data_IF_567073319578
#
_entry.id   IF_567073319578
#
_cell.length_a   1.000
_cell.length_b   1.000
_cell.length_c   1.000
_cell.angle_alpha   90.00
_cell.angle_beta   90.00
_cell.angle_gamma   90.00
#
_symmetry.space_group_name_H-M   'P 1'
#
loop_
_entity.id
_entity.type
_entity.pdbx_description
1 polymer ?
#
# COMPACT_ATOMS: atom_id res chain seq x y z
N UNK A 1 5.17 -22.50 18.43
CA UNK A 1 4.46 -21.91 18.59
C UNK A 1 4.05 -21.29 17.30
N UNK A 2 3.30 -20.95 17.55
CA UNK A 2 2.64 -20.13 16.09
C UNK A 2 2.97 -18.32 15.87
N UNK A 3 3.56 -17.84 15.34
CA UNK A 3 3.87 -16.62 15.03
C UNK A 3 2.79 -15.44 15.30
N UNK A 4 1.75 -16.12 15.21
CA UNK A 4 -0.16 -15.02 15.22
C UNK A 4 -0.62 -16.15 15.85
N UNK A 5 -2.07 -16.10 16.77
CA UNK A 5 -2.73 -16.74 16.71
C UNK A 5 -3.87 -16.37 15.60
N UNK A 6 -4.68 -17.52 15.57
CA UNK A 6 -5.96 -18.09 14.99
C UNK A 6 -7.33 -16.89 14.97
N UNK A 7 -6.98 -16.24 16.09
CA UNK A 7 -8.15 -15.27 16.41
C UNK A 7 -7.43 -13.92 15.67
N UNK A 8 -6.68 -13.80 15.80
CA UNK A 8 -5.95 -12.20 15.02
C UNK A 8 -5.97 -12.40 13.78
N UNK A 9 -6.13 -13.48 13.13
CA UNK A 9 -6.33 -13.42 11.73
C UNK A 9 -7.88 -13.52 11.41
N UNK A 10 -8.26 -14.21 12.35
CA UNK A 10 -10.17 -14.06 11.94
C UNK A 10 -10.87 -12.38 12.01
N UNK A 11 -10.29 -11.63 12.88
CA UNK A 11 -10.85 -10.42 13.13
C UNK A 11 -10.28 -9.24 12.54
N UNK A 12 -8.94 -9.40 11.87
CA UNK A 12 -8.79 -9.02 10.48
C UNK A 12 -9.20 -10.04 9.38
N UNK A 13 -10.22 -10.45 9.25
CA UNK A 13 -10.53 -11.17 8.11
C UNK A 13 -9.62 -11.75 7.19
N UNK A 14 -8.88 -12.36 7.40
CA UNK A 14 -7.87 -13.04 6.45
C UNK A 14 -8.52 -14.61 5.52
N UNK A 15 -9.78 -15.01 6.52
CA UNK A 15 -10.33 -16.06 5.92
C UNK A 15 -11.60 -15.70 4.88
N UNK A 16 -11.45 -14.49 4.13
CA UNK A 16 -12.38 -14.38 3.46
C UNK A 16 -11.55 -13.87 2.11
N UNK A 17 -11.99 -15.08 1.12
CA UNK A 17 -11.61 -14.97 0.16
C UNK A 17 -12.62 -14.59 -1.34
N UNK A 18 -11.96 -14.31 -2.22
CA UNK A 18 -12.74 -13.93 -3.51
C UNK A 18 -14.26 -14.85 -4.14
N UNK A 19 -15.06 -14.22 -4.54
CA UNK A 19 -16.33 -14.65 -5.09
C UNK A 19 -16.31 -16.66 -5.99
N UNK A 20 -17.52 -17.04 -5.43
CA UNK A 20 -17.17 -18.59 -6.26
C UNK A 20 -16.99 -18.44 -7.58
N UNK A 21 -16.95 -17.59 -8.51
CA UNK A 21 -17.06 -17.51 -10.08
C UNK A 21 -15.89 -17.31 -10.61
N UNK A 22 -14.83 -16.59 -9.33
CA UNK A 22 -13.30 -16.27 -9.25
C UNK A 22 -12.16 -17.41 -9.40
N UNK A 23 -12.48 -18.60 -8.72
CA UNK A 23 -11.62 -19.26 -8.16
C UNK A 23 -10.67 -19.53 -8.74
N UNK A 24 -9.14 -20.53 -8.24
CA UNK A 24 -8.56 -21.31 -9.27
C UNK A 24 -8.49 -22.24 -8.49
N UNK A 25 -9.41 -23.57 -9.37
CA UNK A 25 -8.85 -25.18 -8.72
C UNK A 25 -7.92 -25.56 -7.85
N UNK A 26 -6.72 -25.18 -8.34
CA UNK A 26 -5.52 -25.62 -7.30
C UNK A 26 -5.53 -25.07 -5.91
N UNK A 27 -6.21 -23.68 -5.51
CA UNK A 27 -6.72 -23.50 -4.24
C UNK A 27 -7.92 -24.05 -3.57
N UNK A 28 -8.17 -25.74 -4.41
CA UNK A 28 -9.30 -26.67 -3.18
C UNK A 28 -8.20 -27.07 -2.00
N UNK A 29 -7.48 -27.45 -1.82
CA UNK A 29 -6.82 -27.74 -0.47
C UNK A 29 -6.87 -26.80 0.47
N UNK A 30 -6.79 -25.63 0.14
CA UNK A 30 -6.55 -24.07 0.95
C UNK A 30 -8.38 -23.60 1.50
N UNK A 31 -9.03 -23.95 1.11
CA UNK A 31 -10.28 -23.78 1.16
C UNK A 31 -11.15 -24.86 1.70
N UNK A 32 -12.06 -23.90 3.05
CA UNK A 32 -12.58 -24.59 4.19
C UNK A 32 -13.95 -24.84 3.55
N UNK A 33 -15.19 -23.75 3.05
CA UNK A 33 -16.08 -24.03 2.66
C UNK A 33 -16.54 -22.64 1.67
N UNK A 34 -17.65 -23.18 1.31
CA UNK A 34 -18.22 -22.08 0.22
C UNK A 34 -19.60 -21.40 0.83
N UNK A 35 -19.57 -19.69 1.44
CA UNK A 35 -21.15 -19.31 2.23
C UNK A 35 -21.15 -18.09 1.50
N UNK A 36 -22.60 -18.10 1.04
CA UNK A 36 -22.99 -16.20 0.42
C UNK A 36 -22.29 -15.92 -0.88
N UNK A 37 -22.17 -17.12 -1.63
CA UNK A 37 -21.05 -17.33 -2.92
C UNK A 37 -19.17 -16.51 -2.74
N UNK A 38 -18.84 -16.75 -1.65
CA UNK A 38 -17.76 -16.40 -1.24
C UNK A 38 -17.15 -17.87 -0.97
N UNK A 39 -15.83 -17.69 -1.23
CA UNK A 39 -15.31 -19.20 -0.45
C UNK A 39 -14.49 -18.42 0.99
N UNK A 40 -14.37 -19.24 1.67
CA UNK A 40 -13.79 -19.45 3.08
C UNK A 40 -12.70 -19.55 3.31
N UNK A 41 -11.57 -19.14 3.49
CA UNK A 41 -9.88 -20.03 3.58
C UNK A 41 -10.48 -20.64 5.06
N UNK A 42 -9.10 -21.21 4.88
CA UNK A 42 -8.90 -22.72 6.06
C UNK A 42 -7.39 -22.06 7.25
N UNK A 43 -8.03 -21.33 7.99
CA UNK A 43 -7.02 -20.30 8.78
C UNK A 43 -6.09 -20.97 9.72
N UNK A 44 -6.60 -22.63 9.73
CA UNK A 44 -5.41 -23.77 10.15
C UNK A 44 -4.02 -23.81 9.32
N UNK A 45 -4.64 -23.89 7.95
CA UNK A 45 -3.35 -23.92 6.97
C UNK A 45 -2.81 -22.54 6.67
N UNK A 46 -3.31 -21.17 7.10
CA UNK A 46 -2.85 -20.12 6.69
C UNK A 46 -1.52 -20.50 7.96
N UNK A 47 -2.06 -20.26 8.94
CA UNK A 47 -1.06 -20.58 10.30
C UNK A 47 -0.19 -21.06 10.02
N UNK A 48 0.13 -22.67 9.68
CA UNK A 48 1.43 -23.65 9.14
C UNK A 48 1.78 -23.14 8.10
N UNK A 49 1.31 -22.04 6.91
CA UNK A 49 2.08 -21.74 5.86
C UNK A 49 2.67 -20.32 5.94
N UNK A 50 2.18 -19.30 7.37
CA UNK A 50 2.83 -18.41 7.86
C UNK A 50 3.78 -18.46 8.51
N UNK A 51 3.98 -19.47 9.36
CA UNK A 51 5.01 -19.99 10.23
C UNK A 51 6.12 -20.54 8.67
N UNK A 52 6.01 -21.24 8.31
CA UNK A 52 6.89 -21.95 7.18
C UNK A 52 7.54 -20.83 6.29
N UNK A 53 6.94 -19.71 5.98
CA UNK A 53 7.22 -18.21 5.39
C UNK A 53 7.93 -17.34 6.27
N UNK A 54 7.58 -17.43 7.99
CA UNK A 54 8.46 -16.53 8.62
C UNK A 54 9.51 -17.49 8.74
N UNK A 55 10.01 -18.13 9.23
CA UNK A 55 11.22 -19.37 8.99
C UNK A 55 11.81 -19.25 8.00
N UNK A 56 11.95 -19.07 7.10
CA UNK A 56 12.32 -18.86 5.55
C UNK A 56 13.13 -17.51 5.43
N UNK A 57 11.69 -16.84 5.90
CA UNK A 57 12.22 -14.97 5.41
C UNK A 57 13.07 -14.98 6.32
N UNK A 58 13.03 -15.24 7.86
CA UNK A 58 14.08 -15.10 8.78
C UNK A 58 15.22 -15.20 8.54
N UNK A 59 15.21 -16.78 7.95
CA UNK A 59 16.36 -17.54 7.49
C UNK A 59 17.33 -17.01 6.04
N UNK A 60 16.66 -15.99 5.74
CA UNK A 60 16.76 -15.56 4.28
C UNK A 60 17.55 -13.99 5.01
N UNK A 61 17.16 -13.64 6.06
CA UNK A 61 17.41 -11.68 6.62
C UNK A 61 18.68 -12.36 7.94
N UNK A 62 18.93 -13.06 8.17
CA UNK A 62 20.06 -13.47 8.77
C UNK A 62 21.47 -13.40 8.02
N UNK A 63 21.21 -14.23 6.65
CA UNK A 63 22.06 -14.13 5.59
C UNK A 63 22.14 -12.34 5.22
N UNK A 64 21.86 -11.48 5.96
CA UNK A 64 21.26 -9.85 4.80
C UNK A 64 21.48 -10.30 3.79
N UNK A 65 19.96 -11.10 3.46
CA UNK A 65 19.28 -10.88 1.91
C UNK A 65 18.80 -9.83 2.29
N UNK A 66 18.57 -9.24 1.14
CA UNK A 66 17.69 -8.32 0.25
C UNK A 66 16.30 -8.45 0.06
N UNK A 67 15.09 -7.88 0.74
CA UNK A 67 13.91 -8.68 -0.01
C UNK A 67 13.37 -7.01 -0.60
N UNK A 68 12.43 -7.70 -1.61
CA UNK A 68 11.82 -6.58 -2.60
C UNK A 68 9.83 -6.97 -2.41
N UNK A 69 9.56 -5.94 -1.52
CA UNK A 69 7.78 -6.14 -1.09
C UNK A 69 6.98 -5.26 -2.50
N UNK A 70 6.30 -6.01 -3.01
CA UNK A 70 5.65 -5.34 -4.00
C UNK A 70 3.78 -5.65 -3.91
N UNK A 71 3.33 -4.31 -4.09
CA UNK A 71 2.09 -4.16 -3.57
C UNK A 71 1.34 -3.18 -4.50
N UNK A 72 0.83 -3.58 -5.80
CA UNK A 72 0.45 -2.11 -6.95
C UNK A 72 -0.79 -2.42 -6.26
N UNK A 73 -1.88 -3.44 -5.44
CA UNK A 73 -3.15 -2.55 -5.37
C UNK A 73 -3.38 -1.69 -4.40
N UNK A 74 -4.15 -1.07 -4.62
CA UNK A 74 -4.70 0.28 -3.78
C UNK A 74 -4.97 0.29 -2.22
N UNK A 75 -5.53 -0.61 -1.91
CA UNK A 75 -5.39 -1.11 -0.52
C UNK A 75 -3.72 -1.59 0.15
N UNK A 76 -3.19 -1.77 -0.89
CA UNK A 76 -1.51 -2.64 -0.35
C UNK A 76 -0.37 -1.62 -0.42
N UNK A 77 -0.49 -0.41 -1.04
CA UNK A 77 0.67 0.84 -1.39
C UNK A 77 1.16 1.56 -0.46
N UNK A 78 0.23 1.70 0.71
CA UNK A 78 0.86 2.45 1.61
C UNK A 78 1.59 1.67 2.71
N UNK A 79 1.22 0.37 2.93
CA UNK A 79 1.18 -0.81 3.93
C UNK A 79 2.48 -0.84 3.79
N UNK A 80 3.03 -1.42 2.30
CA UNK A 80 4.04 -1.88 1.37
C UNK A 80 4.89 -1.05 2.04
N UNK A 81 4.59 0.46 1.70
CA UNK A 81 5.75 1.49 2.39
C UNK A 81 6.28 1.25 3.30
N UNK A 82 5.04 0.93 4.33
CA UNK A 82 5.30 1.89 5.39
C UNK A 82 6.62 0.46 6.13
N UNK A 83 6.14 -0.67 6.20
CA UNK A 83 6.53 -1.63 6.20
C UNK A 83 7.94 -2.25 5.59
N UNK A 84 8.17 -1.95 3.96
CA UNK A 84 9.46 -1.85 3.78
C UNK A 84 10.16 -1.02 4.33
N UNK A 85 10.15 0.62 4.65
CA UNK A 85 10.77 1.17 5.07
C UNK A 85 11.26 0.74 6.48
N UNK A 86 10.26 0.42 7.26
CA UNK A 86 10.42 0.28 8.89
C UNK A 86 11.26 -1.16 8.64
N UNK A 87 11.53 -2.15 8.03
CA UNK A 87 12.42 -3.71 7.99
C UNK A 87 13.70 -2.87 6.70
N UNK A 88 13.65 -1.70 6.52
CA UNK A 88 14.95 -1.42 5.67
C UNK A 88 15.03 -2.15 4.61
N UNK A 89 13.97 -2.81 3.68
CA UNK A 89 13.47 -3.58 2.48
C UNK A 89 13.17 -2.47 1.13
N UNK A 90 13.71 -2.45 0.19
CA UNK A 90 12.58 -2.23 -1.18
C UNK A 90 11.66 -2.81 -1.22
N UNK A 91 10.60 -1.91 -1.78
CA UNK A 91 9.06 -2.18 -2.06
C UNK A 91 8.89 -0.90 -3.61
N UNK A 92 8.10 -1.91 -3.84
CA UNK A 92 7.00 -1.25 -5.56
C UNK A 92 5.42 -1.08 -5.44
N UNK A 93 5.09 0.07 -4.89
CA UNK A 93 3.50 -0.16 -4.79
C UNK A 93 3.13 0.45 -5.69
N UNK A 94 3.17 1.14 -6.97
CA UNK A 94 2.58 1.75 -7.96
C UNK A 94 2.47 0.81 -8.89
N UNK A 95 3.22 0.29 -10.31
CA UNK A 95 2.96 -0.75 -11.19
C UNK A 95 4.58 -0.95 -11.17
N UNK A 96 4.46 -2.52 -11.47
CA UNK A 96 5.43 -2.92 -11.89
C UNK A 96 5.90 -2.94 -13.14
N UNK A 97 7.22 -2.70 -13.27
CA UNK A 97 7.28 -2.28 -14.59
C UNK A 97 8.09 -3.60 -15.60
N UNK A 98 7.26 -3.91 -16.30
CA UNK A 98 8.21 -5.24 -17.13
C UNK A 98 9.68 -4.80 -17.58
N UNK A 99 10.34 -6.46 -17.28
CA UNK A 99 11.89 -5.96 -17.00
C UNK A 99 12.33 -5.74 -15.64
N UNK A 100 11.90 -5.19 -14.79
CA UNK A 100 12.43 -4.46 -13.77
C UNK A 100 13.81 -5.71 -12.97
N UNK A 101 13.65 -7.47 -13.16
CA UNK A 101 14.23 -7.98 -12.75
C UNK A 101 14.88 -8.82 -13.92
N UNK A 102 14.65 -8.71 -14.65
CA UNK A 102 15.37 -9.41 -16.08
C UNK A 102 16.15 -8.88 -16.92
N UNK A 103 15.64 -7.55 -16.99
CA UNK A 103 16.27 -6.23 -17.74
C UNK A 103 16.74 -5.21 -16.42
N UNK A 104 17.40 -5.94 -15.32
CA UNK A 104 17.58 -4.92 -14.19
C UNK A 104 18.93 -3.79 -14.41
N UNK A 105 19.75 -4.11 -15.42
CA UNK A 105 20.86 -2.80 -15.91
C UNK A 105 20.52 -1.52 -16.79
N UNK A 106 19.44 -2.55 -17.60
CA UNK A 106 18.55 -1.00 -18.41
C UNK A 106 17.53 -0.08 -17.02
N UNK A 107 16.90 -1.02 -16.00
CA UNK A 107 16.30 -0.16 -15.07
C UNK A 107 17.04 0.52 -14.31
N UNK A 108 18.35 0.14 -13.97
CA UNK A 108 19.59 1.15 -13.30
C UNK A 108 19.94 2.25 -14.13
N UNK A 109 20.05 2.18 -15.30
CA UNK A 109 20.27 2.84 -15.54
C UNK A 109 18.99 4.48 -15.87
N UNK A 110 17.85 4.16 -15.54
CA UNK A 110 16.70 5.36 -15.33
C UNK A 110 16.83 5.47 -13.74
N UNK A 111 17.30 4.79 -13.06
CA UNK A 111 17.32 5.21 -11.44
C UNK A 111 18.61 5.75 -11.29
N UNK A 112 19.64 5.87 -12.22
CA UNK A 112 20.53 6.60 -11.95
C UNK A 112 20.29 8.04 -12.63
N UNK A 113 19.47 8.15 -13.46
CA UNK A 113 18.90 9.59 -14.43
C UNK A 113 17.93 10.43 -13.10
N UNK A 114 17.08 8.88 -12.40
CA UNK A 114 16.26 9.87 -11.72
C UNK A 114 17.46 10.12 -10.30
N UNK A 115 18.32 10.46 -10.00
CA UNK A 115 19.61 10.97 -9.24
C UNK A 115 20.59 11.69 -9.74
N UNK A 116 20.88 12.09 -10.86
CA UNK A 116 21.05 12.60 -12.17
C UNK A 116 20.23 14.32 -11.86
N UNK A 117 19.08 13.81 -11.73
CA UNK A 117 18.06 15.17 -11.88
C UNK A 117 18.13 15.39 -10.85
N UNK A 118 17.80 14.54 -9.14
CA UNK A 118 17.92 15.40 -7.60
C UNK A 118 19.13 16.06 -7.49
N UNK A 119 20.42 15.41 -7.96
CA UNK A 119 21.66 15.97 -8.09
C UNK A 119 21.73 17.25 -8.57
N UNK A 120 21.10 17.81 -9.84
CA UNK A 120 20.65 18.83 -10.48
C UNK A 120 20.10 19.85 -9.96
N UNK A 121 19.11 19.85 -9.07
CA UNK A 121 18.17 20.10 -8.27
C UNK A 121 19.05 20.58 -7.44
N UNK A 122 19.28 19.86 -6.43
CA UNK A 122 20.41 20.07 -5.36
C UNK A 122 21.25 21.34 -5.23
N UNK A 123 22.24 21.06 -6.75
CA UNK A 123 23.03 22.10 -7.17
C UNK A 123 22.57 22.89 -7.15
N UNK A 124 21.50 23.34 -7.92
CA UNK A 124 20.99 24.70 -8.77
C UNK A 124 21.53 24.64 -9.85
N UNK A 125 21.96 23.59 -10.49
CA UNK A 125 22.75 23.49 -11.97
C UNK A 125 21.30 23.73 -13.21
N UNK A 126 20.03 22.73 -12.62
CA UNK A 126 18.95 22.92 -13.14
C UNK A 126 18.27 24.32 -13.74
N UNK A 127 18.50 25.45 -12.88
CA UNK A 127 18.61 26.43 -13.81
C UNK A 127 19.35 27.28 -14.79
N UNK A 128 20.06 26.65 -15.26
CA UNK A 128 20.77 26.67 -16.37
C UNK A 128 19.67 26.55 -17.91
N UNK A 129 18.62 25.61 -17.57
CA UNK A 129 17.82 25.45 -18.57
C UNK A 129 16.41 26.25 -18.49
N UNK A 130 16.00 26.45 -20.20
CA UNK A 130 14.93 27.09 -19.95
C UNK A 130 13.27 26.85 -19.11
N UNK A 131 12.99 27.90 -18.64
CA UNK A 131 12.06 27.23 -17.61
C UNK A 131 10.75 26.24 -18.35
N UNK A 132 10.78 25.99 -19.59
CA UNK A 132 10.19 24.87 -20.31
C UNK A 132 10.77 24.00 -20.05
N UNK A 133 12.05 23.41 -20.33
CA UNK A 133 13.07 22.46 -20.09
C UNK A 133 12.73 21.50 -18.80
N UNK A 134 12.91 23.11 -17.52
CA UNK A 134 12.90 22.46 -16.29
C UNK A 134 11.74 21.99 -15.73
N UNK A 135 10.65 22.42 -16.33
CA UNK A 135 9.45 21.85 -15.69
C UNK A 135 9.11 20.79 -16.61
N UNK A 136 9.73 20.30 -17.63
CA UNK A 136 9.98 18.51 -18.83
C UNK A 136 10.85 17.53 -17.46
N UNK A 137 11.96 18.64 -16.85
CA UNK A 137 12.59 17.61 -16.25
C UNK A 137 12.12 17.15 -14.80
N UNK A 138 11.42 17.98 -14.20
CA UNK A 138 10.89 17.94 -13.06
C UNK A 138 9.60 16.64 -13.30
N UNK A 139 8.80 16.98 -14.43
CA UNK A 139 7.87 16.36 -14.28
C UNK A 139 8.34 14.55 -15.05
N UNK A 140 9.67 14.92 -15.51
CA UNK A 140 10.11 13.28 -16.20
C UNK A 140 10.78 12.93 -14.10
N UNK A 141 11.13 13.58 -13.33
CA UNK A 141 11.63 13.83 -12.66
C UNK A 141 10.27 12.61 -11.29
N UNK A 142 9.38 13.15 -11.40
CA UNK A 142 8.06 12.94 -10.32
C UNK A 142 7.53 11.70 -11.05
N UNK A 143 7.41 11.64 -12.37
CA UNK A 143 7.56 9.79 -12.72
C UNK A 143 8.48 9.14 -12.73
N UNK A 144 9.60 9.17 -12.69
CA UNK A 144 10.38 8.27 -12.32
C UNK A 144 10.49 8.02 -10.39
N UNK A 145 10.10 8.68 -9.33
CA UNK A 145 10.05 8.33 -8.51
C UNK A 145 9.02 7.81 -7.91
N UNK A 146 7.56 7.86 -8.67
CA UNK A 146 6.71 7.13 -8.47
C UNK A 146 7.12 5.83 -8.55
N UNK A 147 8.07 5.39 -10.01
CA UNK A 147 7.64 4.05 -10.26
C UNK A 147 9.12 3.74 -9.15
N UNK A 148 10.38 4.18 -9.34
CA UNK A 148 11.50 3.60 -9.28
C UNK A 148 12.18 4.22 -7.11
N UNK A 149 11.30 4.90 -6.28
CA UNK A 149 11.28 5.97 -5.10
C UNK A 149 11.91 4.70 -4.61
N UNK A 150 11.02 3.71 -3.99
CA UNK A 150 11.18 2.61 -3.30
C UNK A 150 12.80 1.37 -4.16
N UNK A 151 13.14 1.65 -4.98
CA UNK A 151 14.49 0.62 -5.13
C UNK A 151 15.54 1.62 -5.50
N UNK A 152 15.24 2.94 -5.25
CA UNK A 152 16.57 3.77 -5.42
C UNK A 152 17.70 3.18 -5.54
N UNK A 153 18.14 3.14 -3.59
CA UNK A 153 19.09 1.84 -3.48
C UNK A 153 19.70 0.79 -3.54
N UNK A 154 19.04 0.47 -4.94
CA UNK A 154 19.09 -1.02 -4.89
C UNK A 154 20.12 -1.20 -5.91
N UNK A 155 21.37 -1.81 -5.50
CA UNK A 155 22.62 -1.92 -6.36
C UNK A 155 22.75 -3.47 -7.06
N UNK A 156 21.92 -4.14 -6.71
CA UNK A 156 22.02 -5.55 -7.07
C UNK A 156 20.32 -5.95 -7.05
N UNK A 157 20.05 -7.22 -7.60
CA UNK A 157 18.86 -8.16 -7.34
C UNK A 157 18.78 -8.30 -6.31
N UNK A 158 17.29 -8.67 -6.05
CA UNK A 158 16.43 -8.99 -4.57
C UNK A 158 17.32 -10.68 -4.58
N UNK A 159 17.26 -10.68 -3.13
CA UNK A 159 17.17 -11.98 -2.57
C UNK A 159 15.80 -12.96 -2.30
N UNK A 160 14.79 -12.14 -2.36
CA UNK A 160 13.80 -12.54 -2.43
C UNK A 160 12.56 -11.49 -2.98
N UNK A 161 11.23 -12.14 -3.52
CA UNK A 161 10.51 -11.12 -3.46
C UNK A 161 9.05 -11.47 -2.42
N UNK A 162 8.67 -10.06 -2.44
CA UNK A 162 6.91 -10.64 -1.27
C UNK A 162 6.01 -10.09 -2.65
N UNK A 163 4.70 -10.62 -2.74
CA UNK A 163 4.14 -10.15 -3.41
C UNK A 163 2.71 -10.00 -2.59
N UNK A 164 2.01 -9.51 -2.91
CA UNK A 164 0.55 -8.96 -1.89
C UNK A 164 -0.30 -9.77 -2.87
N UNK A 165 -0.48 -9.44 -3.87
CA UNK A 165 -1.79 -9.93 -5.42
C UNK A 165 -0.79 -10.77 -6.54
N UNK A 166 -0.44 -12.13 -6.41
CA UNK A 166 0.54 -12.91 -7.69
C UNK A 166 -0.67 -12.64 -8.95
N UNK A 167 -1.76 -12.16 -8.80
CA UNK A 167 -3.09 -11.89 -10.04
C UNK A 167 -2.23 -10.40 -10.57
N UNK A 168 -2.25 -9.53 -10.07
CA UNK A 168 -1.89 -8.32 -10.43
C UNK A 168 -1.00 -8.27 -10.76
N UNK A 169 0.15 -8.44 -9.96
CA UNK A 169 1.31 -8.55 -10.31
C UNK A 169 2.27 -9.63 -10.81
N UNK A 170 1.49 -10.41 -11.77
CA UNK A 170 1.79 -11.67 -12.19
C UNK A 170 3.25 -11.49 -13.01
N UNK A 171 3.54 -10.46 -13.74
CA UNK A 171 4.80 -10.22 -14.14
C UNK A 171 5.94 -10.35 -13.43
N UNK A 172 5.66 -9.66 -12.12
CA UNK A 172 6.86 -10.01 -11.03
C UNK A 172 7.47 -11.11 -10.48
N UNK A 173 5.89 -11.99 -10.50
CA UNK A 173 6.11 -13.34 -10.11
C UNK A 173 7.01 -14.11 -11.41
N UNK A 174 6.80 -14.06 -12.64
CA UNK A 174 7.51 -14.79 -13.79
C UNK A 174 8.70 -14.32 -13.70
N UNK A 175 8.75 -12.97 -13.67
CA UNK A 175 10.32 -12.31 -13.77
C UNK A 175 11.29 -12.89 -12.68
N UNK A 176 11.12 -13.32 -11.29
CA UNK A 176 11.57 -13.81 -10.10
C UNK A 176 11.68 -15.25 -10.76
N UNK A 177 10.51 -16.45 -11.07
CA UNK A 177 10.50 -17.43 -11.53
C UNK A 177 11.70 -18.19 -12.41
N UNK A 178 11.91 -16.74 -13.32
CA UNK A 178 13.04 -16.73 -14.45
C UNK A 178 14.26 -16.87 -14.13
N UNK A 179 14.45 -15.85 -12.84
CA UNK A 179 16.00 -15.77 -12.65
C UNK A 179 16.14 -16.97 -10.81
N UNK A 180 15.27 -17.63 -10.71
CA UNK A 180 15.34 -18.43 -9.63
C UNK A 180 15.07 -17.72 -8.25
N UNK A 181 14.68 -16.92 -7.98
CA UNK A 181 14.33 -15.51 -6.71
C UNK A 181 13.34 -16.46 -6.07
N UNK A 182 13.02 -16.72 -4.70
CA UNK A 182 12.36 -17.20 -3.97
C UNK A 182 10.82 -16.41 -4.30
N UNK A 183 9.87 -16.56 -4.02
CA UNK A 183 8.55 -15.90 -4.28
C UNK A 183 7.88 -15.97 -2.95
N UNK A 184 7.22 -15.50 -2.00
CA UNK A 184 6.27 -15.09 -1.48
C UNK A 184 5.31 -14.09 -1.44
N UNK A 185 3.93 -14.74 -1.34
CA UNK A 185 2.80 -14.22 -2.01
C UNK A 185 2.02 -14.41 -0.76
N UNK A 186 0.80 -13.47 -1.62
CA UNK A 186 -0.39 -13.69 -0.80
C UNK A 186 -1.20 -14.65 -1.71
N UNK A 187 -1.73 -15.69 -1.05
CA UNK A 187 -2.42 -16.85 -1.72
C UNK A 187 -4.28 -16.79 -1.69
N UNK A 188 -4.76 -15.66 -2.26
CA UNK A 188 -5.96 -15.67 -2.38
C UNK A 188 -6.74 -17.30 -3.22
N UNK A 189 -8.08 -17.42 -3.13
CA UNK A 189 -8.46 -18.10 -3.78
C UNK A 189 -8.95 -18.27 -5.08
N UNK A 190 -8.29 -16.69 -6.08
CA UNK A 190 -7.93 -16.36 -6.98
C UNK A 190 -6.41 -17.17 -7.60
N UNK A 191 -5.67 -17.36 -6.84
CA UNK A 191 -4.27 -16.96 -7.11
C UNK A 191 -3.76 -19.08 -7.82
N UNK A 192 -3.47 -18.61 -8.46
CA UNK A 192 -2.27 -20.14 -8.58
C UNK A 192 -1.47 -20.54 -7.28
N UNK A 193 -1.23 -21.56 -6.52
CA UNK A 193 -0.20 -21.65 -5.64
C UNK A 193 1.25 -22.08 -5.61
N UNK A 194 0.76 -22.79 -7.25
CA UNK A 194 2.50 -23.34 -7.74
C UNK A 194 3.12 -22.56 -8.33
N UNK A 195 2.30 -21.06 -8.30
CA UNK A 195 3.46 -20.16 -9.13
C UNK A 195 4.57 -19.50 -8.00
N UNK A 196 4.27 -19.81 -6.71
CA UNK A 196 5.31 -19.14 -5.57
C UNK A 196 6.28 -20.06 -4.70
N UNK A 197 7.26 -19.66 -4.09
CA UNK A 197 7.90 -20.52 -3.38
C UNK A 197 6.96 -20.82 -1.77
N UNK A 198 6.53 -19.56 -1.39
CA UNK A 198 5.58 -19.38 -0.01
C UNK A 198 4.73 -18.79 -0.22
N UNK A 199 3.51 -19.29 -0.40
CA UNK A 199 2.25 -19.18 -0.43
C UNK A 199 1.63 -18.61 1.19
N UNK A 200 0.77 -18.04 1.17
CA UNK A 200 0.21 -17.59 2.27
C UNK A 200 -1.09 -17.59 1.96
N UNK A 201 -1.93 -18.63 2.42
CA UNK A 201 -3.39 -18.48 2.07
C UNK A 201 -4.11 -17.77 3.07
N UNK A 202 -4.46 -16.38 1.93
CA UNK A 202 -5.48 -15.18 2.95
C UNK A 202 -5.68 -14.07 1.99
N UNK A 203 -7.08 -13.13 2.47
CA UNK A 203 -7.26 -12.53 1.78
C UNK A 203 -6.01 -10.83 1.55
N UNK A 204 -6.58 -11.07 0.14
CA UNK A 204 -5.51 -9.92 -0.18
C UNK A 204 -6.23 -8.45 -0.80
N UNK A 205 -7.64 -8.52 -0.64
CA UNK A 205 -8.40 -7.25 -0.57
C UNK A 205 -8.72 -6.30 0.71
N UNK A 206 -8.71 -7.18 1.38
CA UNK A 206 -9.18 -7.05 3.02
C UNK A 206 -7.65 -6.37 3.84
N UNK A 207 -7.68 -4.38 4.17
CA UNK A 207 -6.50 -3.23 4.47
C UNK A 207 -5.75 -3.75 5.44
N UNK A 208 -6.78 -4.41 6.87
CA UNK A 208 -6.30 -5.00 7.66
C UNK A 208 -5.72 -6.36 7.73
N UNK A 209 -6.05 -7.27 6.87
CA UNK A 209 -5.33 -8.72 6.44
C UNK A 209 -4.02 -8.38 5.61
N UNK A 210 -4.24 -7.67 4.76
CA UNK A 210 -2.68 -7.09 3.97
C UNK A 210 -2.08 -6.61 5.61
N UNK A 211 -2.49 -5.79 6.04
CA UNK A 211 -1.50 -5.25 7.32
C UNK A 211 -0.90 -5.96 8.20
N UNK A 212 -1.73 -6.94 8.70
CA UNK A 212 -0.90 -8.14 9.59
C UNK A 212 0.04 -9.02 8.84
N UNK A 213 -0.83 -9.70 7.93
CA UNK A 213 0.40 -10.40 7.10
C UNK A 213 2.00 -9.66 6.84
N UNK A 214 1.98 -9.11 6.00
CA UNK A 214 3.23 -7.64 5.54
C UNK A 214 3.59 -7.44 6.77
N UNK A 215 3.35 -6.88 7.95
CA UNK A 215 3.80 -6.52 9.01
C UNK A 215 4.53 -7.65 9.64
N UNK A 216 4.15 -8.85 9.96
CA UNK A 216 4.25 -10.35 10.36
C UNK A 216 5.75 -10.61 9.49
N UNK A 217 5.74 -10.19 8.26
CA UNK A 217 7.04 -10.51 7.12
C UNK A 217 7.96 -10.14 7.51
N UNK A 218 7.54 -8.24 7.69
CA UNK A 218 8.14 -7.63 7.93
C UNK A 218 9.02 -7.83 9.40
N UNK A 219 8.16 -8.05 10.71
CA UNK A 219 8.50 -8.77 11.82
C UNK A 219 9.68 -9.49 11.64
N UNK A 220 9.80 -10.49 10.77
CA UNK A 220 10.61 -11.70 10.51
C UNK A 220 12.31 -10.91 10.25
N UNK A 221 12.32 -9.68 9.25
CA UNK A 221 13.72 -9.26 8.79
C UNK A 221 13.83 -8.44 9.82
N UNK A 222 12.87 -7.85 10.53
CA UNK A 222 13.63 -6.67 11.77
C UNK A 222 14.21 -7.23 13.31
N UNK A 223 13.92 -8.34 13.80
CA UNK A 223 13.77 -9.62 14.67
C UNK A 223 15.08 -10.49 14.62
N UNK A 224 15.90 -9.99 13.20
CA UNK A 224 17.47 -10.21 12.74
C UNK A 224 18.16 -8.98 12.96
N UNK A 225 17.86 -7.94 12.65
CA UNK A 225 18.35 -6.60 13.09
C UNK A 225 18.03 -6.39 14.71
N UNK A 226 17.42 -7.25 15.97
CA UNK A 226 17.57 -6.63 17.16
C UNK A 226 16.25 -5.29 17.14
N UNK A 227 15.20 -5.03 16.02
CA UNK A 227 14.50 -4.12 16.11
C UNK A 227 12.95 -4.29 17.05
N UNK A 228 11.92 -3.87 17.01
CA UNK A 228 11.16 -4.19 17.78
C UNK A 228 9.99 -4.82 16.86
N UNK A 229 9.59 -5.91 17.29
CA UNK A 229 8.03 -6.67 16.54
C UNK A 229 6.89 -6.06 16.68
N UNK A 230 6.01 -5.42 15.64
CA UNK A 230 4.59 -5.19 15.26
C UNK A 230 3.60 -5.91 15.57
N UNK A 231 3.61 -7.26 15.42
CA UNK A 231 2.38 -8.11 15.29
C UNK A 231 2.92 -9.57 15.43
N UNK A 232 4.16 -9.98 15.62
CA UNK A 232 5.04 -11.45 15.45
C UNK A 232 4.55 -11.97 17.13
N UNK A 233 4.45 -12.79 17.68
CA UNK A 233 5.05 -12.97 18.85
C UNK A 233 4.40 -12.44 20.39
N UNK A 234 3.52 -11.55 20.09
CA UNK A 234 2.37 -10.73 20.99
C UNK A 234 2.07 -11.79 22.18
N UNK A 235 2.50 -11.61 23.27
CA UNK A 235 2.02 -12.03 24.63
C UNK A 235 0.18 -12.01 25.02
N UNK A 236 -0.31 -11.59 24.17
CA UNK A 236 -1.76 -11.62 23.74
C UNK A 236 -2.76 -12.57 23.16
N UNK A 237 -1.68 -12.98 22.28
CA UNK A 237 -2.14 -14.01 21.85
C UNK A 237 -2.40 -15.64 21.93
N UNK A 238 -1.94 -15.47 23.18
CA UNK A 238 -1.51 -17.08 23.47
C UNK A 238 -2.51 -17.65 24.62
N UNK A 239 -3.95 -16.79 24.60
CA UNK A 239 -5.43 -17.24 25.11
C UNK A 239 -6.26 -17.58 24.45
N UNK A 240 -6.53 -18.57 24.32
CA UNK A 240 -7.58 -19.62 23.51
C UNK A 240 -7.41 -19.91 22.09
N UNK A 241 -7.66 -21.03 21.72
CA UNK A 241 -7.61 -21.98 20.72
C UNK A 241 -9.06 -21.70 20.57
N UNK A 242 -9.74 -21.00 18.72
CA UNK A 242 -11.20 -20.45 18.47
C UNK A 242 -10.64 -21.77 17.10
N UNK A 243 -11.70 -22.50 17.12
CA UNK A 243 -12.07 -23.53 16.14
C UNK A 243 -12.56 -23.23 15.04
N UNK A 244 -12.60 -23.98 14.13
CA UNK A 244 -12.71 -23.75 12.47
C UNK A 244 -14.09 -23.43 12.81
N UNK A 245 -15.12 -24.22 13.91
CA UNK A 245 -16.55 -24.05 13.73
C UNK A 245 -17.06 -22.62 14.13
N UNK A 246 -16.06 -22.24 14.86
CA UNK A 246 -16.16 -20.77 15.42
C UNK A 246 -16.46 -19.53 14.49
N UNK A 247 -15.30 -19.62 13.43
CA UNK A 247 -14.78 -19.12 12.35
C UNK A 247 -16.45 -18.48 11.94
N UNK A 248 -17.48 -19.89 11.75
CA UNK A 248 -18.37 -19.81 10.59
C UNK A 248 -19.11 -19.08 11.04
N UNK A 249 -19.42 -19.30 12.65
CA UNK A 249 -20.75 -18.54 13.48
C UNK A 249 -20.25 -17.54 13.60
N UNK A 250 -18.73 -16.72 13.10
CA UNK A 250 -18.57 -15.14 13.65
C UNK A 250 -18.76 -14.98 12.36
N UNK A 251 -18.56 -15.39 11.13
CA UNK A 251 -18.98 -15.34 9.20
C UNK A 251 -20.80 -14.62 9.48
N UNK A 252 -21.37 -15.56 9.91
CA UNK A 252 -22.99 -15.75 9.93
C UNK A 252 -23.61 -14.26 10.99
N UNK A 253 -22.71 -14.27 12.14
CA UNK A 253 -23.20 -12.76 12.66
C UNK A 253 -23.29 -11.77 12.14
N UNK A 254 -21.73 -11.75 11.94
CA UNK A 254 -21.02 -10.20 10.85
C UNK A 254 -22.35 -10.43 9.44
N UNK A 255 -22.36 -11.33 8.44
CA UNK A 255 -23.55 -11.26 7.32
C UNK A 255 -24.27 -10.77 8.01
N UNK A 256 -25.06 -11.48 8.66
CA UNK A 256 -26.31 -10.96 9.66
C UNK A 256 -26.45 -9.12 9.77
N UNK A 257 -25.41 -8.93 10.58
CA UNK A 257 -24.94 -7.33 11.00
C UNK A 257 -24.92 -6.38 9.70
N UNK A 258 -24.28 -6.83 8.49
CA UNK A 258 -24.57 -6.35 7.15
C UNK A 258 -25.65 -6.25 6.57
N UNK A 259 -26.44 -7.40 6.43
CA UNK A 259 -27.70 -7.13 5.93
C UNK A 259 -29.10 -6.22 7.09
N UNK A 260 -28.22 -6.39 8.05
CA UNK A 260 -29.49 -5.60 9.23
C UNK A 260 -28.96 -4.11 8.77
N UNK A 261 -27.58 -3.90 8.71
CA UNK A 261 -27.50 -2.70 8.20
C UNK A 261 -27.86 -2.42 6.60
N UNK A 262 -27.54 -3.05 5.85
CA UNK A 262 -28.62 -2.64 4.41
C UNK A 262 -29.58 -2.23 4.37
N UNK A 263 -30.59 -3.42 4.72
CA UNK A 263 -32.11 -2.92 4.93
C UNK A 263 -32.37 -1.75 5.80
N UNK A 264 -32.00 -1.24 7.11
CA UNK A 264 -31.86 -0.16 7.61
C UNK A 264 -31.38 1.22 6.28
N UNK A 265 -30.24 0.92 6.12
CA UNK A 265 -29.57 1.95 5.01
C UNK A 265 -30.87 2.43 3.74
N UNK A 266 -31.64 1.47 3.36
CA UNK A 266 -32.82 1.48 2.79
C UNK A 266 -34.23 1.68 2.57
N UNK A 267 -34.00 1.51 4.02
CA UNK A 267 -35.52 1.77 4.74
C UNK A 267 -35.37 3.56 4.82
N UNK A 268 -34.14 4.17 5.47
CA UNK A 268 -33.91 5.14 5.57
C UNK A 268 -33.86 5.97 4.06
N UNK A 269 -33.41 5.28 2.91
CA UNK A 269 -33.70 6.17 1.94
C UNK A 269 -34.58 6.41 1.35
N UNK A 270 -35.97 4.86 1.38
CA UNK A 270 -37.31 5.03 1.01
C UNK A 270 -37.28 5.82 1.97
N UNK A 271 -37.45 6.34 3.14
CA UNK A 271 -38.44 7.08 4.09
C UNK A 271 -37.72 8.49 3.55
N UNK A 272 -36.62 9.28 3.08
CA UNK A 272 -36.49 10.21 2.81
C UNK A 272 -36.73 10.35 1.48
N UNK A 273 -36.82 9.70 0.67
CA UNK A 273 -37.59 10.23 -1.22
C UNK A 273 -39.14 9.94 -0.80
N UNK A 274 -39.64 9.67 0.42
CA UNK A 274 -41.39 9.73 0.40
C UNK A 274 -41.28 11.12 1.03
N UNK A 275 -40.60 11.46 2.11
CA UNK A 275 -40.35 12.47 2.54
C UNK A 275 -39.98 13.77 1.95
N UNK A 276 -39.82 13.32 0.58
CA UNK A 276 -38.99 14.45 -0.55
C UNK A 276 -40.13 14.55 -1.81
N UNK A 277 -40.93 13.64 -1.57
CA UNK A 277 -41.91 13.72 -2.69
C UNK A 277 -43.41 14.68 -1.90
N UNK A 278 -43.55 14.95 -0.41
CA UNK A 278 -44.30 15.05 0.19
C UNK A 278 -44.27 17.12 0.54
N UNK A 279 -42.99 17.71 -0.27
CA UNK A 279 -43.14 19.19 -0.15
C UNK A 279 -43.93 19.26 -1.37
N UNK A 280 -45.10 20.17 -1.19
CA UNK A 280 -45.69 20.81 -1.81
C UNK A 280 -44.85 21.64 -2.79
N UNK A 281 -45.21 21.48 -3.85
CA UNK A 281 -44.76 22.38 -4.79
C UNK A 281 -45.23 23.72 -5.34
N UNK A 282 -44.86 24.81 -4.31
CA UNK A 282 -45.45 26.11 -4.07
C UNK A 282 -44.93 26.53 -5.39
N UNK A 283 -45.92 26.52 -6.15
CA UNK A 283 -46.31 27.47 -7.80
C UNK A 283 -46.73 28.53 -6.86
N UNK A 284 -45.79 29.57 -7.16
CA UNK A 284 -45.58 31.01 -6.87
C UNK A 284 -46.36 31.34 -8.09
N UNK A 285 -47.14 32.48 -8.40
CA UNK A 285 -47.71 32.80 -9.38
C UNK A 285 -46.81 33.69 -10.29
N UNK A 286 -46.64 33.58 -11.49
CA UNK A 286 -45.69 34.14 -12.16
C UNK A 286 -46.62 35.77 -12.55
N UNK A 287 -45.81 37.08 -12.16
CA UNK A 287 -46.14 38.28 -12.79
C UNK A 287 -46.57 37.63 -14.22
N UNK A 288 -48.31 38.50 -14.45
CA UNK A 288 -48.38 38.81 -15.59
C UNK A 288 -47.57 40.31 -16.26
N UNK A 289 -47.23 40.41 -17.59
CA UNK A 289 -46.67 41.41 -18.31
C UNK A 289 -45.34 41.54 -18.43
N UNK A 290 -45.42 41.19 -19.70
CA UNK A 290 -44.18 41.55 -20.65
C UNK A 290 -44.64 40.71 -21.86
N UNK A 291 -45.14 41.27 -23.22
CA UNK A 291 -44.68 41.39 -24.48
C UNK A 291 -43.81 40.45 -25.24
N UNK A 292 -44.44 40.08 -26.51
CA UNK A 292 -43.90 39.24 -27.56
C UNK A 292 -42.74 40.32 -28.08
N UNK A 293 -42.04 40.40 -29.18
CA UNK A 293 -41.15 39.91 -29.92
C UNK A 293 -39.56 39.03 -30.57
N UNK A 294 -39.64 38.15 -31.66
CA UNK A 294 -38.76 38.31 -32.25
C UNK A 294 -38.43 36.97 -32.57
N UNK A 295 -38.60 36.13 -33.61
CA UNK A 295 -37.93 35.41 -34.54
C UNK A 295 -36.71 35.61 -34.66
N UNK A 296 -35.63 34.40 -34.59
CA UNK A 296 -34.06 34.68 -35.52
C UNK A 296 -33.72 33.02 -34.78
N UNK A 297 -33.57 32.48 -36.04
CA UNK A 297 -32.41 31.67 -36.36
C UNK A 297 -31.36 30.56 -34.87
N UNK A 298 -31.63 29.68 -35.38
CA UNK A 298 -30.52 28.47 -35.34
C UNK A 298 -28.67 29.01 -35.51
N UNK A 299 -28.30 28.53 -34.48
CA UNK A 299 -26.67 28.84 -34.42
C UNK A 299 -26.22 27.83 -33.64
N UNK A 300 -25.27 27.04 -33.95
CA UNK A 300 -24.66 26.27 -33.10
C UNK A 300 -23.66 26.83 -32.02
N UNK A 301 -23.51 26.67 -30.62
CA UNK A 301 -22.23 26.99 -29.87
C UNK A 301 -21.99 25.82 -28.99
N UNK A 302 -20.89 25.85 -29.12
CA UNK A 302 -20.01 24.76 -28.61
C UNK A 302 -20.20 24.98 -26.89
N UNK A 303 -19.58 24.27 -26.76
CA UNK A 303 -19.20 23.86 -24.63
C UNK A 303 -18.45 24.92 -24.38
N UNK A 304 -18.93 25.56 -23.58
CA UNK A 304 -17.23 26.29 -22.60
C UNK A 304 -18.01 25.93 -21.45
N UNK A 305 -15.64 25.26 -20.71
CA UNK A 305 -16.16 25.22 -19.00
C UNK A 305 -15.92 25.92 -18.57
N UNK A 306 -16.69 26.47 -17.41
CA UNK A 306 -16.74 27.21 -16.22
C UNK A 306 -15.35 26.53 -15.09
N UNK A 307 -14.54 27.70 -15.03
CA UNK A 307 -13.15 27.42 -14.26
C UNK A 307 -13.51 27.16 -12.57
N UNK A 308 -12.75 26.06 -12.09
CA UNK A 308 -12.76 26.03 -10.72
C UNK A 308 -11.71 26.90 -9.69
N UNK A 309 -12.21 27.83 -9.30
CA UNK A 309 -11.44 28.77 -8.67
C UNK A 309 -12.20 29.10 -7.30
N UNK A 310 -12.42 28.35 -6.66
CA UNK A 310 -13.21 28.72 -5.37
C UNK A 310 -12.75 27.90 -3.93
N UNK A 311 -12.36 26.89 -3.99
CA UNK A 311 -12.20 26.01 -2.40
C UNK A 311 -10.63 26.18 -2.31
N UNK A 312 -9.57 27.16 -2.98
CA UNK A 312 -8.03 26.71 -2.09
C UNK A 312 -7.80 27.51 -1.12
N UNK A 313 -8.69 28.62 -0.34
CA UNK A 313 -8.85 29.43 0.45
C UNK A 313 -8.57 29.60 2.07
N UNK A 314 -8.98 28.20 2.23
CA UNK A 314 -9.66 28.09 3.41
C UNK A 314 -8.85 26.60 3.85
N UNK A 315 -8.18 26.41 3.52
CA UNK A 315 -7.12 25.18 3.59
C UNK A 315 -5.66 25.56 4.51
N UNK A 316 -5.44 27.01 4.10
CA UNK A 316 -3.95 27.39 4.19
C UNK A 316 -3.86 28.36 5.89
N UNK A 317 -5.46 28.78 6.23
CA UNK A 317 -5.07 28.71 7.68
C UNK A 317 -4.94 28.54 8.93
N UNK A 318 -5.14 26.79 8.60
CA UNK A 318 -4.79 26.27 9.59
C UNK A 318 -3.83 25.84 9.94
N UNK A 319 -3.15 25.68 9.07
CA UNK A 319 -1.16 25.13 9.57
C UNK A 319 -0.28 26.44 9.81
N UNK A 320 -0.57 27.20 9.99
CA UNK A 320 0.09 28.50 10.41
C UNK A 320 0.38 28.52 11.57
N UNK A 321 -0.64 28.46 12.30
CA UNK A 321 -0.88 28.52 13.86
C UNK A 321 -0.02 27.09 14.81
N UNK A 322 0.19 26.78 14.11
CA UNK A 322 0.72 24.95 14.98
C UNK A 322 2.48 25.28 14.81
N UNK A 323 2.98 26.13 14.23
CA UNK A 323 4.41 25.93 14.35
C UNK A 323 4.96 27.06 15.04
N UNK A 324 4.28 27.91 16.26
CA UNK A 324 4.87 29.32 16.94
C UNK A 324 5.07 29.26 18.54
N UNK A 325 4.97 27.34 19.11
CA UNK A 325 4.60 27.62 20.41
C UNK A 325 6.18 25.89 20.46
N UNK A 326 7.25 26.25 20.29
CA UNK A 326 8.76 26.04 21.29
C UNK A 326 9.75 26.44 20.04
N UNK A 327 10.08 27.42 21.07
CA UNK A 327 12.03 28.10 21.15
C UNK A 327 12.37 28.90 22.09
N UNK A 328 12.68 27.81 23.29
CA UNK A 328 13.64 28.66 24.41
C UNK A 328 14.98 28.23 23.96
N UNK A 329 16.19 29.04 23.86
CA UNK A 329 17.72 28.18 23.87
C UNK A 329 18.24 28.35 25.34
N UNK A 330 18.75 26.91 25.28
CA UNK A 330 19.65 26.91 25.97
C UNK A 330 21.58 27.14 26.05
N UNK A 331 22.04 27.87 25.81
CA UNK A 331 23.29 28.20 25.23
C UNK A 331 24.27 27.39 26.33
N UNK A 332 24.79 26.66 25.75
CA UNK A 332 26.05 25.43 26.14
C UNK A 332 27.34 26.21 25.75
N UNK A 333 28.48 26.40 26.17
CA UNK A 333 29.50 26.88 25.29
C UNK A 333 30.63 25.30 25.43
N UNK A 334 30.96 25.32 23.65
CA UNK A 334 32.05 24.30 24.11
C UNK A 334 33.22 24.73 23.23
N UNK A 335 34.17 24.35 24.18
CA UNK A 335 35.87 24.67 24.15
C UNK A 335 36.01 24.50 22.82
N UNK A 336 37.06 24.82 22.30
CA UNK A 336 37.58 24.10 20.90
C UNK A 336 39.12 23.89 21.59
N UNK A 337 39.44 22.59 21.04
CA UNK A 337 40.79 22.06 21.29
C UNK A 337 41.98 22.36 20.61
N UNK A 338 43.07 22.79 20.84
CA UNK A 338 44.21 23.16 20.47
C UNK A 338 45.11 22.23 19.37
N UNK A 339 46.06 22.86 18.40
CA UNK A 339 46.21 21.69 17.52
C UNK A 339 47.90 21.35 18.16
N UNK A 340 48.36 19.99 18.77
CA UNK A 340 49.57 19.42 18.64
C UNK A 340 50.17 19.70 17.87
N UNK A 341 51.64 20.01 18.44
CA UNK A 341 53.01 20.16 17.59
C UNK A 341 53.40 19.13 17.09
N UNK A 342 53.71 18.68 15.79
CA UNK A 342 54.82 18.00 15.41
C UNK A 342 55.86 18.05 15.63
N UNK A 343 56.87 17.45 16.66
CA UNK A 343 58.25 16.82 16.84
C UNK A 343 58.77 15.99 15.88
N UNK A 344 59.55 16.51 14.60
CA UNK A 344 60.41 15.48 14.07
C UNK A 344 61.91 15.41 15.09
N UNK A 345 62.06 13.92 14.55
CA UNK A 345 63.23 13.29 15.02
C UNK A 345 63.65 12.46 14.03
N UNK A 346 64.80 12.86 13.98
CA UNK A 346 65.66 12.38 12.65
C UNK A 346 66.99 10.96 13.47
N UNK A 347 67.05 10.02 12.57
CA UNK A 347 68.39 9.33 13.02
C UNK A 347 68.34 8.34 13.29
N UNK A 348 69.00 7.63 12.77
CA UNK A 348 69.92 6.02 12.38
C UNK A 348 69.05 4.99 11.57
#
# INVERSE_FOLDING_TARGET
>A
MSVVSMKKLLEHGSHYGHQTKKWNPKMKPYIYTAKNGVYIINLVKTLEKLDDAYAAMKALAERNGKVLFVGTKKQAQAIVMEEALRSGSFYINQRWLGGLLTNFRTMQKRIKRLTEIEEMEASGAINIYPKKEVANIRKEAARLENFFGGIKEMKKLPDAIFVVDPTEDYNAVLEARKLNIPVFAFTDTNADPELVTYGIPANDDAIRSIKLIVSVMADAIVETKGGILSYAFQEQDLVKDISMSDVIINVDQVNEENERRRRAKMEERRQREERGQRRPFDRRPRPEGARTYGERTSESRSSESRPVEAVKEETKAAVTEAVTAVETPVTEEVKKPRPRKTEEKAGE
#
